data_IF_630245243728
#
_entry.id   IF_630245243728
#
_cell.length_a   1.000
_cell.length_b   1.000
_cell.length_c   1.000
_cell.angle_alpha   90.00
_cell.angle_beta   90.00
_cell.angle_gamma   90.00
#
_symmetry.space_group_name_H-M   'P 1'
#
loop_
_entity.id
_entity.type
_entity.pdbx_description
1 polymer ?
#
# COMPACT_ATOMS: atom_id res chain seq x y z
N UNK A 1 24.57 -21.41 -5.90
CA UNK A 1 23.92 -20.40 -4.83
C UNK A 1 23.69 -19.33 -5.43
N UNK A 2 22.90 -18.74 -5.69
CA UNK A 2 22.44 -17.75 -6.54
C UNK A 2 22.91 -16.13 -5.39
N UNK A 3 22.95 -15.16 -6.49
CA UNK A 3 23.68 -13.96 -5.46
C UNK A 3 22.64 -13.44 -5.14
N UNK A 4 22.71 -13.03 -3.47
CA UNK A 4 21.43 -12.27 -2.94
C UNK A 4 21.22 -10.95 -3.34
N UNK A 5 20.21 -10.74 -3.69
CA UNK A 5 19.60 -9.35 -4.24
C UNK A 5 19.49 -8.51 -2.92
N UNK A 6 20.51 -7.14 -3.36
CA UNK A 6 20.94 -5.87 -2.62
C UNK A 6 20.05 -4.55 -2.82
N UNK A 7 19.81 -3.79 -2.19
CA UNK A 7 19.28 -2.57 -2.39
C UNK A 7 19.57 -2.12 -3.45
N UNK A 8 20.77 -1.92 -3.62
CA UNK A 8 21.26 -1.16 -4.81
C UNK A 8 20.94 -1.47 -6.19
N UNK A 9 21.12 -2.30 -6.75
CA UNK A 9 20.44 -3.00 -7.52
C UNK A 9 18.61 -2.49 -8.34
N UNK A 10 18.00 -2.11 -7.60
CA UNK A 10 16.72 -1.70 -7.57
C UNK A 10 16.53 -0.40 -8.35
N UNK A 11 17.71 0.43 -8.75
CA UNK A 11 17.46 1.68 -8.91
C UNK A 11 18.25 2.18 -10.69
N UNK A 12 19.12 0.84 -10.73
CA UNK A 12 19.75 0.35 -12.34
C UNK A 12 18.87 0.44 -13.13
N UNK A 13 18.67 1.24 -14.18
CA UNK A 13 17.56 1.42 -15.89
C UNK A 13 16.14 2.32 -15.13
N UNK A 14 15.48 2.81 -13.88
CA UNK A 14 14.74 3.33 -13.86
C UNK A 14 14.68 4.68 -14.60
N UNK A 15 14.05 5.40 -15.13
CA UNK A 15 13.47 6.66 -15.82
C UNK A 15 13.11 7.34 -14.30
N UNK A 16 13.68 8.60 -13.86
CA UNK A 16 12.88 9.27 -13.07
C UNK A 16 11.46 10.05 -13.54
N UNK A 17 11.12 10.54 -12.57
CA UNK A 17 9.59 11.79 -12.79
C UNK A 17 10.06 12.81 -13.89
N UNK A 18 11.12 13.17 -13.72
CA UNK A 18 11.42 14.21 -14.42
C UNK A 18 11.39 13.57 -16.03
N UNK A 19 11.88 12.68 -16.23
CA UNK A 19 12.42 11.79 -17.63
C UNK A 19 11.11 11.27 -18.06
N UNK A 20 10.19 10.63 -17.00
CA UNK A 20 9.15 10.58 -18.07
C UNK A 20 8.19 11.51 -18.42
N UNK A 21 8.34 12.65 -17.55
CA UNK A 21 7.58 14.01 -17.96
C UNK A 21 8.15 15.18 -19.04
N UNK A 22 9.37 14.69 -19.70
CA UNK A 22 10.12 15.02 -20.60
C UNK A 22 9.32 15.32 -21.68
N UNK A 23 9.33 16.49 -22.46
CA UNK A 23 8.87 16.83 -23.29
C UNK A 23 6.76 17.02 -23.61
N UNK A 24 6.59 17.17 -22.19
CA UNK A 24 5.53 17.64 -22.03
C UNK A 24 4.65 18.47 -20.95
N UNK A 25 4.13 19.57 -21.44
CA UNK A 25 3.95 20.64 -20.36
C UNK A 25 2.49 20.26 -19.78
N UNK A 26 2.46 19.50 -18.65
CA UNK A 26 1.55 19.09 -17.60
C UNK A 26 1.70 20.16 -16.49
N UNK A 27 0.45 20.74 -16.24
CA UNK A 27 0.17 22.00 -14.66
C UNK A 27 0.69 20.69 -13.85
N UNK A 28 1.33 21.16 -12.47
CA UNK A 28 1.48 19.86 -11.59
C UNK A 28 0.22 19.39 -11.16
N UNK A 29 -0.54 20.77 -11.07
CA UNK A 29 -1.71 19.40 -10.53
C UNK A 29 -2.67 18.38 -11.08
N UNK A 30 -1.85 17.98 -12.63
CA UNK A 30 -2.39 16.73 -13.58
C UNK A 30 -1.37 15.81 -13.34
N UNK A 31 -0.55 16.01 -12.74
CA UNK A 31 0.55 15.05 -12.37
C UNK A 31 0.93 13.98 -11.05
N UNK A 32 0.01 12.84 -11.53
CA UNK A 32 -0.75 12.28 -10.17
C UNK A 32 0.36 11.19 -9.96
N UNK A 33 0.50 10.46 -8.52
CA UNK A 33 0.78 9.11 -8.07
C UNK A 33 -0.08 8.81 -7.52
N UNK A 34 -0.07 7.30 -7.74
CA UNK A 34 -1.04 6.12 -7.07
C UNK A 34 -0.31 5.47 -5.76
N UNK A 35 -0.99 5.07 -5.09
CA UNK A 35 -0.54 3.25 -4.17
C UNK A 35 -1.31 2.94 -3.86
N UNK A 36 -1.12 1.61 -3.40
CA UNK A 36 -2.54 0.92 -3.17
C UNK A 36 -1.67 0.60 -1.28
N UNK A 37 -1.94 0.40 -0.40
CA UNK A 37 -2.48 0.03 0.80
C UNK A 37 -2.92 -0.53 1.85
N UNK A 38 -2.41 -1.00 2.53
CA UNK A 38 -3.73 -2.25 2.91
C UNK A 38 -4.29 -1.98 4.24
N UNK A 39 -5.21 -1.08 4.76
CA UNK A 39 -6.21 -0.95 5.89
C UNK A 39 -6.88 -2.07 6.90
N UNK A 40 -6.18 -2.41 7.68
CA UNK A 40 -6.84 -3.14 8.72
C UNK A 40 -7.92 -2.80 9.79
N UNK A 41 -9.18 -3.51 9.80
CA UNK A 41 -9.78 -2.87 10.61
C UNK A 41 -11.09 -3.68 11.43
N UNK A 42 -10.49 -4.84 11.45
CA UNK A 42 -10.89 -6.17 12.40
C UNK A 42 -9.60 -6.73 13.17
N UNK A 43 -8.87 -6.25 13.70
CA UNK A 43 -7.47 -6.46 14.25
C UNK A 43 -8.00 -6.85 15.46
N UNK A 44 -8.02 -8.38 16.09
CA UNK A 44 -8.48 -8.48 17.37
C UNK A 44 -7.89 -7.93 18.22
N UNK A 45 -8.88 -7.11 18.85
CA UNK A 45 -8.56 -6.50 20.20
C UNK A 45 -7.72 -7.01 20.89
N UNK A 46 -6.54 -6.55 21.56
CA UNK A 46 -5.26 -7.50 22.94
C UNK A 46 -6.38 -7.69 23.78
N UNK A 47 -7.45 -8.08 24.06
CA UNK A 47 -8.61 -7.90 25.05
C UNK A 47 -9.67 -8.92 24.53
N UNK A 48 -9.24 -9.97 24.35
CA UNK A 48 -10.48 -11.08 24.08
C UNK A 48 -11.10 -11.78 25.29
N UNK A 49 -12.06 -12.18 25.63
CA UNK A 49 -13.15 -13.03 26.60
C UNK A 49 -12.77 -14.03 26.09
N UNK A 50 -11.38 -14.69 25.79
CA UNK A 50 -11.51 -15.86 25.86
C UNK A 50 -12.34 -16.92 26.71
N UNK A 51 -13.33 -17.67 26.54
CA UNK A 51 -13.56 -18.49 26.82
C UNK A 51 -12.75 -19.88 27.45
N UNK A 52 -12.74 -19.79 29.11
CA UNK A 52 -11.73 -20.39 29.54
C UNK A 52 -11.70 -21.98 28.81
N UNK A 53 -11.03 -22.58 28.06
CA UNK A 53 -10.46 -23.96 27.16
C UNK A 53 -10.80 -24.15 26.01
N UNK A 54 -11.15 -22.66 24.77
CA UNK A 54 -11.10 -23.00 23.86
C UNK A 54 -9.33 -22.39 23.18
N UNK A 55 -9.03 -24.01 22.46
CA UNK A 55 -7.93 -23.25 21.61
C UNK A 55 -7.92 -22.18 20.33
N UNK A 56 -7.88 -21.08 20.53
CA UNK A 56 -7.76 -20.27 19.79
C UNK A 56 -6.45 -20.08 18.84
N UNK A 57 -6.45 -21.71 18.00
CA UNK A 57 -5.11 -21.83 17.42
C UNK A 57 -5.03 -21.10 16.10
N UNK A 58 -4.76 -20.13 15.80
CA UNK A 58 -4.21 -19.83 14.53
C UNK A 58 -4.47 -18.14 13.91
N UNK A 59 -5.21 -17.58 14.71
CA UNK A 59 -5.21 -16.08 14.68
C UNK A 59 -5.34 -15.51 13.04
N UNK A 60 -6.41 -16.48 12.47
CA UNK A 60 -6.53 -16.55 10.63
C UNK A 60 -7.70 -15.34 10.61
N UNK A 61 -8.42 -15.53 11.63
CA UNK A 61 -9.89 -14.52 12.30
C UNK A 61 -9.43 -12.99 11.85
N UNK A 62 -8.11 -13.00 12.89
CA UNK A 62 -8.16 -11.56 13.31
C UNK A 62 -7.74 -10.29 12.21
N UNK A 63 -7.20 -10.64 11.21
CA UNK A 63 -6.80 -9.65 9.77
C UNK A 63 -8.15 -9.41 8.54
N UNK A 64 -8.78 -9.07 9.29
CA UNK A 64 -10.07 -8.30 8.46
C UNK A 64 -9.07 -6.79 7.31
N UNK A 65 -8.68 -7.13 5.84
CA UNK A 65 -7.98 -6.05 5.48
C UNK A 65 -8.95 -5.49 4.19
N UNK A 66 -8.64 -4.40 4.50
CA UNK A 66 -9.64 -3.59 3.12
C UNK A 66 -7.67 -3.04 2.12
N UNK A 67 -7.60 -3.09 0.87
CA UNK A 67 -6.79 -2.84 -0.03
C UNK A 67 -7.44 -1.13 -0.17
N UNK A 68 -6.87 -0.63 0.02
CA UNK A 68 -7.55 1.01 -0.51
C UNK A 68 -6.03 1.20 -1.14
N UNK A 69 -6.91 1.99 -2.85
CA UNK A 69 -5.88 2.91 -3.38
C UNK A 69 -6.16 4.57 -3.53
N UNK A 70 -4.97 4.83 -3.12
CA UNK A 70 -4.35 6.14 -2.62
C UNK A 70 -3.74 6.66 -3.47
N UNK A 71 -4.61 7.94 -4.38
CA UNK A 71 -4.22 8.52 -5.17
C UNK A 71 -3.32 10.57 -5.07
N UNK A 72 -2.90 10.78 -5.38
CA UNK A 72 -2.52 12.37 -4.81
C UNK A 72 -1.85 13.10 -5.91
N UNK A 73 -1.73 14.40 -6.40
CA UNK A 73 -0.96 15.09 -7.33
C UNK A 73 0.04 15.85 -6.94
N UNK A 74 1.16 16.19 -7.90
CA UNK A 74 2.62 17.07 -7.49
C UNK A 74 2.04 17.90 -6.34
N UNK A 75 0.74 18.54 -6.71
CA UNK A 75 0.32 19.45 -5.62
C UNK A 75 0.25 19.40 -4.43
N UNK A 76 -0.16 17.86 -4.17
CA UNK A 76 -0.81 17.65 -2.72
C UNK A 76 -1.66 17.27 -2.84
N UNK A 77 -2.94 17.87 -3.82
CA UNK A 77 -4.44 17.40 -3.71
C UNK A 77 -4.77 16.05 -4.22
N UNK A 78 -5.28 15.38 -2.81
CA UNK A 78 -5.60 13.93 -2.83
C UNK A 78 -7.00 13.68 -3.38
N UNK A 79 -6.93 12.56 -4.12
CA UNK A 79 -8.06 12.52 -4.60
C UNK A 79 -8.99 10.98 -3.49
N UNK A 80 -10.29 11.38 -3.53
CA UNK A 80 -11.03 10.15 -2.70
C UNK A 80 -9.97 8.49 -2.71
N UNK A 81 -10.04 8.01 -1.85
CA UNK A 81 -9.67 6.74 -1.59
C UNK A 81 -10.15 5.99 -1.96
N UNK A 82 -9.91 4.75 -2.85
CA UNK A 82 -11.10 3.71 -3.55
C UNK A 82 -10.72 2.77 -2.75
N UNK A 83 -11.92 1.72 -2.45
CA UNK A 83 -11.53 0.74 -2.16
C UNK A 83 -11.63 -0.50 -3.18
N UNK A 84 -9.97 -1.44 -3.57
CA UNK A 84 -10.09 -2.01 -4.33
C UNK A 84 -9.77 -3.32 -4.03
N UNK A 85 -9.83 -4.15 -2.57
CA UNK A 85 -9.90 -5.15 -2.50
C UNK A 85 -10.35 -5.26 -1.18
N UNK A 86 -10.74 -6.70 -0.99
CA UNK A 86 -10.79 -6.94 0.51
C UNK A 86 -10.03 -8.36 0.71
N UNK A 87 -10.53 -9.01 2.22
CA UNK A 87 -9.27 -10.33 2.17
C UNK A 87 -9.85 -10.26 3.95
#
# INVERSE_FOLDING_TARGET
>A
MEPGWTRAQWKIGRRKIPDVTAGYTYAPQNILNMCESGLFYRTTTKRTLSVQGEQCAGGKQAKHRVTIMLCASMTGEELKPLIIGKS
#
